data_IF_531861223975
#
_entry.id   IF_531861223975
#
_cell.length_a   1.000
_cell.length_b   1.000
_cell.length_c   1.000
_cell.angle_alpha   90.00
_cell.angle_beta   90.00
_cell.angle_gamma   90.00
#
_symmetry.space_group_name_H-M   'P 1'
#
loop_
_entity.id
_entity.type
_entity.pdbx_description
1 polymer ?
#
# COMPACT_ATOMS: atom_id res chain seq x y z
N UNK A 1 -13.13 18.19 6.32
CA UNK A 1 -12.63 19.62 6.01
C UNK A 1 -11.89 19.65 7.34
N UNK A 2 -11.11 19.12 7.79
CA UNK A 2 -10.45 19.77 9.07
C UNK A 2 -9.87 21.28 9.43
N UNK A 3 -9.31 22.13 8.21
CA UNK A 3 -8.88 23.12 7.79
C UNK A 3 -8.15 23.52 6.61
N UNK A 4 -7.81 24.64 5.91
CA UNK A 4 -6.78 25.00 4.92
C UNK A 4 -5.36 25.12 5.33
N UNK A 5 -4.04 24.53 5.20
CA UNK A 5 -2.60 24.08 5.49
C UNK A 5 -2.31 25.18 4.32
N UNK A 6 -2.46 25.74 3.42
CA UNK A 6 -2.08 26.31 2.18
C UNK A 6 -1.75 25.15 0.78
N UNK A 7 -1.34 25.63 -0.37
CA UNK A 7 -1.05 24.84 -1.33
C UNK A 7 0.05 24.36 -1.21
N UNK A 8 0.42 23.18 -1.17
CA UNK A 8 1.47 21.97 -1.44
C UNK A 8 2.27 22.44 -2.76
N UNK A 9 2.70 22.98 -3.01
CA UNK A 9 3.40 23.59 -4.20
C UNK A 9 3.15 22.77 -4.88
N UNK A 10 2.94 23.31 -6.56
CA UNK A 10 2.64 22.34 -7.74
C UNK A 10 3.36 21.08 -7.92
N UNK A 11 2.66 19.88 -8.56
CA UNK A 11 3.70 18.71 -8.22
C UNK A 11 4.36 19.23 -9.78
N UNK A 12 5.56 18.84 -9.86
CA UNK A 12 6.70 19.22 -11.40
C UNK A 12 6.31 18.05 -11.63
N UNK A 13 6.18 17.64 -12.88
CA UNK A 13 5.95 16.21 -13.38
C UNK A 13 7.62 16.03 -14.39
N UNK A 14 8.48 15.28 -14.29
CA UNK A 14 9.49 14.67 -15.27
C UNK A 14 9.25 14.14 -16.43
N UNK A 15 8.31 13.38 -16.30
CA UNK A 15 7.42 12.55 -17.68
C UNK A 15 8.06 13.34 -19.12
N UNK A 16 8.49 12.65 -20.04
CA UNK A 16 9.03 13.48 -21.06
C UNK A 16 9.07 11.85 -22.16
N UNK A 17 8.19 12.26 -23.26
CA UNK A 17 8.91 11.78 -24.45
C UNK A 17 10.11 11.19 -24.92
N UNK A 18 10.64 10.29 -25.05
CA UNK A 18 11.86 10.19 -25.28
C UNK A 18 11.84 10.21 -26.93
N UNK A 19 13.24 10.95 -27.54
CA UNK A 19 12.87 11.18 -28.76
C UNK A 19 13.47 9.93 -29.72
N UNK A 20 13.15 8.96 -29.49
CA UNK A 20 13.45 7.66 -30.15
C UNK A 20 12.13 7.20 -29.92
N UNK A 21 10.90 7.39 -29.13
CA UNK A 21 9.81 7.32 -29.51
C UNK A 21 8.50 7.08 -30.83
N UNK A 22 9.25 8.22 -31.50
CA UNK A 22 8.72 7.94 -32.65
C UNK A 22 9.29 7.07 -34.07
N UNK A 23 10.37 6.74 -33.72
CA UNK A 23 11.41 5.69 -34.77
C UNK A 23 10.51 4.23 -34.23
N UNK A 24 10.80 4.19 -32.95
CA UNK A 24 10.11 2.62 -32.36
C UNK A 24 8.17 2.37 -32.83
N UNK A 25 7.73 3.72 -32.69
CA UNK A 25 6.27 3.45 -32.94
C UNK A 25 5.98 3.47 -34.49
N UNK A 26 6.62 4.24 -35.85
CA UNK A 26 7.13 3.52 -36.99
C UNK A 26 7.31 2.35 -36.79
N UNK A 27 8.20 1.51 -36.33
CA UNK A 27 8.69 0.24 -36.52
C UNK A 27 7.79 -0.66 -36.21
N UNK A 28 6.90 -0.58 -35.21
CA UNK A 28 5.58 -1.16 -34.99
C UNK A 28 4.03 -0.89 -36.09
N UNK A 29 4.63 -0.14 -36.61
CA UNK A 29 3.44 0.63 -37.15
C UNK A 29 1.86 0.98 -36.90
N UNK A 30 2.99 1.90 -35.59
CA UNK A 30 1.91 2.81 -34.83
C UNK A 30 2.10 4.19 -35.14
N UNK A 31 1.05 4.64 -35.89
CA UNK A 31 0.53 6.19 -36.33
C UNK A 31 1.01 7.10 -35.50
N UNK A 32 0.63 7.00 -33.77
CA UNK A 32 0.54 7.71 -33.13
C UNK A 32 1.30 7.70 -31.38
N UNK A 33 1.60 8.05 -30.56
CA UNK A 33 1.92 7.43 -29.30
C UNK A 33 0.23 7.61 -28.54
N UNK A 34 -0.03 6.49 -27.87
CA UNK A 34 -1.35 6.53 -27.28
C UNK A 34 -1.12 7.63 -25.63
N UNK A 35 -0.09 7.36 -25.03
CA UNK A 35 0.48 8.31 -23.77
C UNK A 35 1.24 9.20 -23.82
N UNK A 36 0.69 10.11 -23.33
CA UNK A 36 0.63 11.81 -23.40
C UNK A 36 1.10 12.05 -21.56
N UNK A 37 1.56 13.04 -21.51
CA UNK A 37 2.03 13.66 -19.89
C UNK A 37 0.98 14.12 -19.32
N UNK A 38 0.81 13.74 -17.93
CA UNK A 38 -0.45 13.65 -16.74
C UNK A 38 -0.48 15.18 -17.06
N UNK A 39 -2.07 15.66 -16.65
CA UNK A 39 -2.00 17.30 -16.36
C UNK A 39 -2.06 17.06 -15.16
N UNK A 40 -1.17 18.52 -14.63
CA UNK A 40 -0.94 18.38 -12.76
C UNK A 40 -1.96 19.62 -12.40
N UNK A 41 -2.33 20.66 -13.57
CA UNK A 41 -3.06 21.61 -12.91
C UNK A 41 -4.23 21.63 -13.30
N UNK A 42 -5.12 22.51 -12.91
CA UNK A 42 -6.62 22.41 -13.83
C UNK A 42 -6.26 23.57 -14.97
N UNK A 43 -7.20 23.23 -16.09
CA UNK A 43 -7.78 24.24 -17.05
C UNK A 43 -9.23 24.27 -17.49
N UNK A 44 -9.48 25.37 -18.20
CA UNK A 44 -11.40 25.34 -18.55
C UNK A 44 -11.31 24.29 -19.94
N UNK A 45 -11.48 23.30 -20.10
CA UNK A 45 -11.83 23.29 -21.73
C UNK A 45 -13.53 22.95 -22.12
N UNK A 46 -13.86 23.39 -23.53
CA UNK A 46 -15.25 23.78 -23.84
C UNK A 46 -16.05 24.66 -22.72
N UNK A 47 -15.81 25.51 -21.73
CA UNK A 47 -16.17 26.21 -20.67
C UNK A 47 -16.09 25.33 -19.56
N UNK A 48 -15.85 24.74 -19.26
CA UNK A 48 -15.92 23.77 -17.91
C UNK A 48 -14.72 24.09 -17.29
N UNK A 49 -14.52 23.98 -16.04
CA UNK A 49 -13.05 23.69 -15.62
C UNK A 49 -13.18 21.88 -14.77
N UNK A 50 -11.79 21.85 -15.44
CA UNK A 50 -11.32 20.33 -14.97
C UNK A 50 -10.03 20.71 -14.70
N UNK A 51 -9.87 19.55 -13.42
CA UNK A 51 -8.74 19.54 -12.46
C UNK A 51 -8.35 17.71 -11.73
N UNK A 52 -7.37 17.76 -11.74
CA UNK A 52 -7.02 16.01 -11.26
C UNK A 52 -7.85 16.39 -9.85
N UNK A 53 -7.28 17.22 -9.10
CA UNK A 53 -7.74 17.63 -8.05
C UNK A 53 -8.83 17.13 -7.89
N UNK A 54 -9.99 17.74 -8.32
CA UNK A 54 -11.16 18.08 -8.23
C UNK A 54 -11.88 16.43 -8.67
N UNK A 55 -11.57 15.43 -9.81
CA UNK A 55 -11.67 14.27 -9.97
C UNK A 55 -10.80 13.26 -8.67
N UNK A 56 -9.84 13.84 -8.28
CA UNK A 56 -9.68 12.96 -7.03
C UNK A 56 -10.55 12.91 -5.63
N UNK A 57 -10.98 14.21 -5.52
CA UNK A 57 -11.79 14.32 -4.66
C UNK A 57 -13.40 13.63 -5.00
N UNK A 58 -14.08 13.68 -6.16
CA UNK A 58 -15.24 13.20 -6.59
C UNK A 58 -15.33 11.18 -6.33
N UNK A 59 -13.85 10.80 -6.62
CA UNK A 59 -13.20 9.45 -6.35
C UNK A 59 -13.37 8.90 -5.35
N UNK A 60 -13.03 9.70 -4.12
CA UNK A 60 -12.65 9.86 -2.58
C UNK A 60 -14.35 9.63 -2.35
N UNK A 61 -14.89 10.52 -2.78
CA UNK A 61 -16.74 10.38 -2.40
C UNK A 61 -17.62 8.93 -2.98
N UNK A 62 -16.61 8.42 -3.49
CA UNK A 62 -17.78 7.14 -3.88
C UNK A 62 -18.03 6.30 -2.39
N UNK A 63 -19.08 5.89 -2.80
CA UNK A 63 -20.04 4.68 -1.55
C UNK A 63 -18.75 4.13 -1.40
N UNK A 64 -18.92 3.82 0.25
CA UNK A 64 -18.18 2.44 0.45
C UNK A 64 -19.16 1.21 0.11
N UNK A 65 -18.37 0.09 -0.58
CA UNK A 65 -18.82 -1.20 -0.58
C UNK A 65 -19.45 -1.57 0.68
N UNK A 66 -20.55 -1.75 0.67
CA UNK A 66 -21.10 -2.85 1.57
C UNK A 66 -21.08 -4.26 1.52
N UNK A 67 -20.56 -4.74 2.52
CA UNK A 67 -20.48 -6.68 2.46
C UNK A 67 -20.58 -7.03 4.02
N UNK A 68 -22.01 -7.71 4.03
CA UNK A 68 -22.23 -8.20 5.32
C UNK A 68 -20.89 -8.43 6.61
N UNK A 69 -21.01 -8.18 7.55
CA UNK A 69 -20.15 -8.05 8.75
C UNK A 69 -19.81 -9.72 8.70
N UNK A 70 -20.63 -10.20 8.76
CA UNK A 70 -21.06 -12.00 8.96
C UNK A 70 -20.20 -13.14 7.90
N UNK A 71 -20.01 -12.50 6.76
CA UNK A 71 -19.58 -12.70 5.66
C UNK A 71 -17.93 -12.54 5.64
N UNK A 72 -17.79 -11.50 6.32
CA UNK A 72 -16.36 -10.71 6.60
C UNK A 72 -15.53 -11.35 7.44
N UNK A 73 -16.49 -11.81 8.29
CA UNK A 73 -15.16 -12.65 9.58
C UNK A 73 -15.31 -13.98 9.40
N UNK A 74 -16.17 -14.71 8.57
CA UNK A 74 -16.60 -16.14 8.36
C UNK A 74 -15.08 -16.33 7.02
N UNK A 75 -14.71 -15.18 6.40
CA UNK A 75 -13.89 -15.12 5.36
C UNK A 75 -12.35 -14.84 6.12
N UNK A 76 -12.45 -13.93 7.10
CA UNK A 76 -11.66 -13.39 7.88
C UNK A 76 -10.58 -14.47 8.83
N UNK A 77 -11.64 -15.65 9.23
CA UNK A 77 -11.46 -16.52 9.87
C UNK A 77 -10.71 -17.76 9.42
N UNK A 78 -11.48 -17.85 7.86
CA UNK A 78 -10.71 -19.21 7.05
C UNK A 78 -9.70 -18.63 6.47
N UNK A 79 -8.68 -17.48 6.46
CA UNK A 79 -7.90 -16.78 6.56
C UNK A 79 -6.78 -17.17 7.42
N UNK A 80 -7.33 -16.96 8.73
CA UNK A 80 -6.24 -16.65 9.99
C UNK A 80 -5.76 -18.42 9.91
N UNK A 81 -7.01 -19.58 9.59
CA UNK A 81 -6.79 -20.91 9.69
C UNK A 81 -5.31 -21.44 8.75
N UNK A 82 -5.62 -20.80 7.87
CA UNK A 82 -4.65 -20.85 6.16
C UNK A 82 -2.97 -20.27 7.03
N UNK A 83 -3.16 -18.86 7.37
CA UNK A 83 -2.13 -18.49 7.73
C UNK A 83 -1.65 -19.19 9.15
N UNK A 84 -2.34 -19.89 9.50
CA UNK A 84 -1.97 -19.88 11.22
C UNK A 84 -1.40 -21.78 10.59
N UNK A 85 -1.66 -22.40 9.50
CA UNK A 85 -0.74 -23.60 8.88
C UNK A 85 0.73 -23.28 8.36
N UNK A 86 0.41 -22.12 7.61
CA UNK A 86 2.10 -21.76 7.13
C UNK A 86 2.80 -21.53 8.32
N UNK A 87 2.47 -20.42 9.80
CA UNK A 87 3.12 -20.28 10.51
C UNK A 87 3.99 -21.54 11.44
N UNK A 88 3.52 -22.50 11.23
CA UNK A 88 3.40 -23.77 12.21
C UNK A 88 4.72 -24.24 11.53
N UNK A 89 4.57 -24.09 10.04
CA UNK A 89 6.02 -24.45 9.26
C UNK A 89 7.79 -23.42 9.39
N UNK A 90 6.32 -22.16 8.99
CA UNK A 90 7.71 -20.89 9.19
C UNK A 90 8.24 -20.71 10.44
N UNK A 91 7.75 -21.01 11.90
CA UNK A 91 7.89 -21.29 12.58
C UNK A 91 9.52 -21.62 13.29
N UNK A 92 9.24 -22.78 12.41
CA UNK A 92 10.61 -24.15 12.90
C UNK A 92 11.69 -23.24 12.50
N UNK A 93 12.23 -22.48 11.33
CA UNK A 93 13.12 -22.29 10.72
C UNK A 93 13.42 -20.80 12.13
N UNK A 94 14.99 -20.57 12.67
CA UNK A 94 15.08 -20.00 13.71
C UNK A 94 15.31 -18.72 13.34
N UNK A 95 16.15 -18.76 11.94
CA UNK A 95 16.42 -17.20 11.25
C UNK A 95 15.37 -16.69 11.19
N UNK A 96 14.28 -17.14 10.94
CA UNK A 96 13.27 -16.10 10.91
C UNK A 96 13.01 -14.82 11.13
N UNK A 97 12.58 -13.60 11.27
CA UNK A 97 12.40 -12.35 12.21
C UNK A 97 11.17 -12.72 12.74
N UNK A 98 11.48 -12.27 13.91
CA UNK A 98 10.44 -12.26 14.89
C UNK A 98 10.35 -11.54 15.75
N UNK A 99 10.91 -10.85 16.15
CA UNK A 99 10.93 -9.04 16.55
C UNK A 99 10.73 -7.81 16.09
N UNK A 100 10.45 -6.78 16.41
CA UNK A 100 10.53 -5.40 16.18
C UNK A 100 12.01 -5.12 16.08
N UNK A 101 12.41 -4.24 14.68
CA UNK A 101 12.82 -3.92 14.27
C UNK A 101 13.91 -2.87 15.59
N UNK A 102 14.86 -2.63 15.70
CA UNK A 102 15.40 -1.11 15.57
C UNK A 102 15.46 -0.34 14.64
N UNK A 103 15.46 1.17 14.89
CA UNK A 103 15.55 2.57 13.89
C UNK A 103 16.03 2.39 13.12
N UNK A 104 18.01 2.00 13.41
CA UNK A 104 18.61 1.87 12.25
C UNK A 104 18.50 0.54 11.29
N UNK A 105 17.89 -0.35 11.75
CA UNK A 105 17.46 -1.58 10.55
C UNK A 105 16.29 -1.58 9.97
N UNK A 106 15.23 -0.59 10.48
CA UNK A 106 13.77 0.07 10.02
C UNK A 106 14.60 1.09 8.77
N UNK A 107 15.24 1.68 9.05
CA UNK A 107 16.01 2.85 8.04
C UNK A 107 17.03 1.91 6.75
N UNK A 108 17.73 1.53 7.25
CA UNK A 108 18.78 0.45 6.86
C UNK A 108 18.01 -0.73 5.78
N UNK A 109 17.06 -1.26 6.65
CA UNK A 109 17.00 -2.58 5.92
C UNK A 109 17.49 -3.90 6.82
N UNK A 110 17.13 -4.91 6.80
CA UNK A 110 18.03 -6.28 6.88
C UNK A 110 18.53 -7.27 5.73
N UNK A 111 19.72 -7.33 5.01
CA UNK A 111 19.96 -8.06 3.96
C UNK A 111 19.50 -9.66 3.90
N UNK A 112 18.92 -10.14 3.12
CA UNK A 112 18.29 -11.09 3.05
C UNK A 112 17.43 -11.33 3.28
N UNK A 113 16.41 -10.45 3.87
CA UNK A 113 14.98 -10.65 4.97
C UNK A 113 14.49 -10.18 3.95
N UNK A 114 13.52 -11.03 3.72
CA UNK A 114 12.17 -10.20 2.38
C UNK A 114 11.22 -9.08 3.33
N UNK A 115 10.81 -7.92 2.57
CA UNK A 115 10.22 -6.37 2.82
C UNK A 115 10.89 -5.99 4.05
N UNK A 116 11.91 -6.20 4.10
CA UNK A 116 13.37 -5.27 4.83
C UNK A 116 14.29 -4.57 4.43
N UNK A 117 13.76 -3.67 3.06
CA UNK A 117 14.52 -3.14 2.56
C UNK A 117 14.49 -1.82 3.08
N UNK A 118 14.34 -1.13 4.44
CA UNK A 118 14.99 0.17 4.43
C UNK A 118 13.73 0.66 3.97
N UNK A 119 14.42 2.57 4.52
CA UNK A 119 13.80 3.39 3.87
C UNK A 119 14.75 4.10 2.15
N UNK A 120 13.78 4.41 1.22
CA UNK A 120 14.30 4.65 0.20
C UNK A 120 14.53 6.10 0.19
N UNK A 121 15.93 6.92 0.32
CA UNK A 121 16.00 8.26 0.56
C UNK A 121 15.92 8.87 -0.69
N UNK A 122 15.92 8.75 -1.96
CA UNK A 122 15.03 9.29 -3.04
C UNK A 122 13.54 9.97 -2.97
N UNK A 123 12.78 9.47 -1.99
CA UNK A 123 11.30 9.58 -1.56
C UNK A 123 11.20 10.86 -0.91
N UNK A 124 10.04 11.15 -0.65
CA UNK A 124 9.78 12.50 -0.21
C UNK A 124 9.58 12.12 1.45
N UNK A 125 10.05 12.53 1.96
CA UNK A 125 10.10 12.74 3.49
C UNK A 125 8.50 13.16 4.53
N UNK A 126 7.92 13.47 3.45
CA UNK A 126 6.30 13.77 3.92
C UNK A 126 6.31 15.71 4.14
N UNK A 127 4.86 15.73 4.37
CA UNK A 127 4.19 16.76 4.63
C UNK A 127 4.90 17.28 5.66
N UNK A 128 5.44 16.89 7.39
CA UNK A 128 6.55 17.37 8.27
C UNK A 128 7.16 17.37 8.46
N UNK A 129 8.22 17.33 7.62
CA UNK A 129 9.80 17.24 7.18
C UNK A 129 9.60 17.90 5.68
N UNK A 130 9.41 17.89 4.77
CA UNK A 130 9.16 18.76 3.30
C UNK A 130 10.04 18.03 2.60
N UNK A 131 11.30 17.86 2.16
CA UNK A 131 12.02 17.27 1.55
C UNK A 131 11.92 15.90 1.39
N UNK A 132 13.53 15.26 1.04
CA UNK A 132 13.74 14.32 0.52
C UNK A 132 13.86 13.27 1.88
N UNK A 133 13.72 12.01 2.14
CA UNK A 133 14.44 11.72 3.15
C UNK A 133 15.48 11.14 3.25
N UNK A 134 16.41 11.53 2.37
CA UNK A 134 18.10 11.83 2.55
C UNK A 134 18.38 13.06 2.26
N UNK A 135 17.80 13.83 2.76
CA UNK A 135 17.61 15.15 3.19
C UNK A 135 17.93 15.48 5.03
N UNK A 136 17.49 14.12 5.44
CA UNK A 136 17.22 14.01 6.81
C UNK A 136 18.13 13.08 7.48
N UNK A 137 19.06 12.90 6.43
CA UNK A 137 20.34 12.32 7.30
C UNK A 137 21.59 12.70 7.67
N UNK A 138 22.51 11.82 8.21
CA UNK A 138 23.94 12.77 8.92
C UNK A 138 24.66 12.17 8.21
N UNK A 139 25.02 11.71 7.37
CA UNK A 139 26.01 10.82 6.12
C UNK A 139 25.19 10.31 4.86
N UNK A 140 26.26 10.49 3.93
CA UNK A 140 25.96 10.42 2.37
C UNK A 140 25.68 8.97 2.29
N UNK A 141 26.47 7.69 2.85
CA UNK A 141 26.71 6.83 2.61
C UNK A 141 26.11 5.51 3.39
N UNK A 142 25.77 4.71 3.03
CA UNK A 142 25.34 3.27 3.88
C UNK A 142 25.96 2.58 4.67
N UNK A 143 26.26 2.37 5.97
CA UNK A 143 24.80 2.28 6.78
C UNK A 143 24.17 4.21 6.83
N UNK A 144 23.14 4.35 6.61
CA UNK A 144 22.56 5.66 6.59
C UNK A 144 22.31 5.68 8.27
N UNK A 145 22.54 6.72 8.70
CA UNK A 145 22.16 7.37 10.41
C UNK A 145 21.42 8.81 10.52
N UNK A 146 19.78 8.83 10.59
CA UNK A 146 19.60 9.72 11.03
C UNK A 146 19.62 10.71 11.90
N UNK A 147 18.91 11.85 11.52
CA UNK A 147 19.36 13.13 12.27
C UNK A 147 18.29 13.45 13.69
N UNK A 148 19.09 13.35 14.47
CA UNK A 148 18.21 13.39 16.32
C UNK A 148 17.00 14.12 16.24
N UNK A 149 16.85 14.82 15.37
CA UNK A 149 15.23 15.77 15.49
C UNK A 149 14.19 14.54 14.74
N UNK A 150 14.77 13.49 14.07
CA UNK A 150 14.03 12.63 13.55
C UNK A 150 14.18 11.20 14.18
N UNK A 151 15.01 11.19 15.10
CA UNK A 151 15.18 9.92 16.06
C UNK A 151 14.08 9.98 16.98
N UNK A 152 13.94 11.65 17.83
CA UNK A 152 13.42 11.96 18.45
C UNK A 152 11.66 11.46 18.21
N UNK A 153 11.55 12.02 16.91
CA UNK A 153 10.46 11.98 16.48
C UNK A 153 9.32 10.62 16.34
N UNK A 154 10.85 9.68 15.99
CA UNK A 154 9.94 8.37 15.72
C UNK A 154 9.58 8.00 17.33
N UNK A 155 11.12 8.51 18.60
CA UNK A 155 10.43 7.67 19.62
C UNK A 155 9.21 8.29 20.62
N UNK A 156 9.04 9.61 20.32
CA UNK A 156 8.05 10.34 20.92
C UNK A 156 6.77 9.76 20.57
N UNK A 157 6.72 9.60 18.98
CA UNK A 157 5.64 8.75 18.05
C UNK A 157 5.20 7.19 19.17
N UNK A 158 6.47 6.16 19.18
CA UNK A 158 6.22 5.05 19.60
C UNK A 158 5.65 4.96 21.14
N UNK A 159 6.21 6.61 22.01
CA UNK A 159 5.64 6.55 23.22
C UNK A 159 3.72 7.21 23.04
N UNK A 160 3.52 7.42 22.23
CA UNK A 160 1.99 7.85 21.91
C UNK A 160 1.13 6.54 21.55
N UNK A 161 1.71 5.57 20.73
CA UNK A 161 1.38 4.49 20.47
C UNK A 161 1.39 3.22 21.74
N UNK A 162 2.62 3.33 22.36
CA UNK A 162 2.17 2.58 23.66
C UNK A 162 1.05 2.56 24.47
N UNK A 163 0.33 3.84 24.63
CA UNK A 163 -0.64 4.18 25.45
C UNK A 163 -1.88 3.94 24.61
N UNK A 164 -1.87 3.46 23.71
CA UNK A 164 -2.71 3.17 22.72
C UNK A 164 -3.67 4.53 21.57
N UNK A 165 -2.99 5.29 21.93
CA UNK A 165 -3.41 6.94 21.37
C UNK A 165 -2.83 6.70 20.07
N UNK A 166 -3.45 7.28 18.78
CA UNK A 166 -3.06 7.66 17.76
C UNK A 166 -2.23 8.99 17.62
N UNK A 167 -1.28 9.28 16.73
CA UNK A 167 -0.47 10.02 16.55
C UNK A 167 -0.90 11.55 15.59
N UNK A 168 -0.41 12.76 15.47
CA UNK A 168 -0.47 13.42 14.48
C UNK A 168 -0.29 13.28 12.74
N UNK A 169 -0.18 11.79 12.49
CA UNK A 169 0.01 11.32 11.29
C UNK A 169 -0.48 11.97 9.90
N UNK A 170 -0.14 12.95 9.23
CA UNK A 170 -0.73 13.60 8.27
C UNK A 170 -0.17 12.84 6.96
N UNK A 171 -0.94 11.98 5.75
CA UNK A 171 -0.51 11.66 4.88
C UNK A 171 -1.08 13.15 3.77
N UNK A 172 0.49 12.76 2.86
CA UNK A 172 0.02 13.50 1.87
C UNK A 172 -0.12 12.93 0.13
N UNK A 173 -1.16 13.56 0.07
CA UNK A 173 -1.73 13.18 -1.88
C UNK A 173 -0.82 13.98 -2.50
N UNK A 174 -0.16 13.05 -3.69
CA UNK A 174 0.58 13.94 -4.82
C UNK A 174 -0.05 13.14 -5.84
N UNK A 175 -0.09 13.78 -7.12
CA UNK A 175 -0.38 13.41 -8.02
C UNK A 175 0.96 12.46 -8.98
N UNK A 176 0.49 11.50 -9.19
CA UNK A 176 1.60 10.38 -10.08
C UNK A 176 2.34 10.99 -11.12
N UNK A 177 3.78 11.38 -11.55
CA UNK A 177 4.51 11.65 -12.42
C UNK A 177 4.25 9.86 -13.49
N UNK A 178 3.39 9.73 -14.35
CA UNK A 178 3.46 8.47 -15.09
C UNK A 178 2.58 9.36 -16.38
N UNK A 179 3.13 7.87 -17.58
CA UNK A 179 2.28 8.37 -18.71
C UNK A 179 1.17 8.29 -18.79
N UNK A 180 -0.01 8.51 -19.40
CA UNK A 180 -1.39 8.44 -19.57
C UNK A 180 -1.82 7.89 -20.61
N UNK A 181 -2.83 7.30 -21.15
CA UNK A 181 -3.25 7.54 -22.34
C UNK A 181 -4.23 8.80 -22.45
N UNK A 182 -4.03 9.02 -23.78
CA UNK A 182 -4.90 10.41 -24.40
C UNK A 182 -5.98 10.62 -23.77
N UNK A 183 -7.00 10.18 -23.62
CA UNK A 183 -8.28 9.76 -23.36
C UNK A 183 -8.61 10.24 -21.64
N UNK A 184 -7.50 9.83 -21.06
CA UNK A 184 -7.49 9.79 -19.73
C UNK A 184 -6.99 11.24 -19.29
N UNK A 185 -6.04 11.73 -20.02
CA UNK A 185 -5.62 12.88 -19.59
C UNK A 185 -6.44 13.91 -20.21
N UNK A 186 -6.72 14.12 -21.03
CA UNK A 186 -8.55 14.53 -21.52
C UNK A 186 -9.45 14.79 -20.44
N UNK A 187 -9.43 13.97 -19.76
CA UNK A 187 -10.66 13.87 -18.81
C UNK A 187 -10.02 14.17 -17.42
N UNK A 188 -8.48 14.59 -17.29
CA UNK A 188 -8.09 14.75 -16.05
C UNK A 188 -7.74 13.97 -14.64
N UNK A 189 -8.08 13.02 -15.51
CA UNK A 189 -7.84 11.55 -14.36
C UNK A 189 -6.12 11.24 -14.06
N UNK A 190 -5.52 12.12 -13.97
CA UNK A 190 -3.99 11.79 -13.29
C UNK A 190 -4.65 11.37 -11.70
N UNK A 191 -3.70 9.81 -11.69
CA UNK A 191 -4.03 8.88 -10.50
C UNK A 191 -3.46 9.69 -9.41
N UNK A 192 -3.57 9.33 -8.17
CA UNK A 192 -2.82 10.40 -7.11
C UNK A 192 -2.35 9.18 -6.32
N UNK A 193 -1.55 8.91 -4.88
CA UNK A 193 -0.68 7.79 -4.40
C UNK A 193 -0.44 9.01 -3.05
N UNK A 194 -0.75 8.07 -1.63
CA UNK A 194 -0.62 9.10 -0.23
C UNK A 194 0.80 8.81 0.15
N UNK A 195 1.50 9.62 0.37
CA UNK A 195 3.12 9.46 0.89
C UNK A 195 2.94 10.06 2.64
N UNK A 196 3.73 9.06 3.17
CA UNK A 196 3.68 9.13 4.60
C UNK A 196 4.64 10.22 5.06
N UNK A 197 4.72 10.25 6.29
CA UNK A 197 5.49 11.00 6.64
C UNK A 197 7.43 10.12 7.28
N UNK A 198 8.18 10.68 7.48
CA UNK A 198 9.37 9.81 7.35
C UNK A 198 9.37 8.90 8.39
N UNK A 199 8.81 9.64 9.95
CA UNK A 199 9.00 8.70 11.16
C UNK A 199 7.90 7.88 11.00
N UNK A 200 6.88 7.91 10.46
CA UNK A 200 5.65 7.42 10.39
C UNK A 200 6.07 5.74 9.27
N UNK A 201 6.86 5.94 8.54
CA UNK A 201 7.84 5.21 7.68
C UNK A 201 8.35 4.22 8.39
N UNK A 202 9.23 5.51 9.37
CA UNK A 202 10.34 4.05 10.13
C UNK A 202 9.15 3.41 11.28
N UNK A 203 8.74 4.00 12.05
CA UNK A 203 8.03 3.24 12.63
C UNK A 203 6.94 2.07 12.42
N UNK A 204 6.48 2.07 10.93
CA UNK A 204 5.93 1.11 10.31
C UNK A 204 6.97 0.03 10.45
N UNK A 205 8.02 0.67 9.36
CA UNK A 205 8.90 -0.70 9.15
C UNK A 205 9.31 -1.61 10.76
N UNK A 206 9.68 -0.84 11.48
CA UNK A 206 9.87 -1.49 13.18
C UNK A 206 9.21 -2.68 13.68
N UNK A 207 7.65 -2.23 13.08
CA UNK A 207 6.97 -2.94 13.55
C UNK A 207 6.00 -4.05 12.77
N UNK A 208 6.27 -3.75 11.68
CA UNK A 208 5.81 -4.54 10.24
C UNK A 208 5.97 -5.41 9.95
N UNK A 209 7.78 -5.22 10.11
CA UNK A 209 8.61 -6.19 8.67
C UNK A 209 8.32 -7.15 8.77
N UNK A 210 8.26 -7.89 10.28
CA UNK A 210 8.45 -9.30 10.54
C UNK A 210 7.56 -9.90 9.62
N UNK A 211 5.84 -9.61 10.24
CA UNK A 211 4.40 -9.81 9.34
C UNK A 211 4.61 -9.75 7.91
N UNK A 212 4.74 -8.68 7.39
CA UNK A 212 5.45 -8.20 6.02
C UNK A 212 6.04 -9.40 5.64
N UNK A 213 7.08 -9.98 6.12
CA UNK A 213 8.50 -10.88 6.00
C UNK A 213 7.96 -12.07 5.72
N UNK A 214 7.00 -12.87 6.29
CA UNK A 214 6.38 -13.71 6.19
C UNK A 214 5.28 -14.06 5.51
N UNK A 215 4.26 -13.04 5.22
CA UNK A 215 3.67 -12.80 4.08
C UNK A 215 4.08 -13.18 2.87
N UNK A 216 5.55 -12.07 2.26
CA UNK A 216 6.21 -12.13 1.22
C UNK A 216 7.12 -13.52 0.90
N UNK A 217 7.79 -14.23 2.06
CA UNK A 217 7.95 -15.93 2.00
C UNK A 217 7.39 -16.76 1.69
N UNK A 218 5.48 -16.48 1.73
CA UNK A 218 4.76 -17.41 1.63
C UNK A 218 3.58 -17.21 0.33
N UNK A 219 4.36 -17.00 -0.60
CA UNK A 219 3.27 -16.42 -1.83
C UNK A 219 1.96 -16.93 -2.30
N UNK A 220 1.99 -18.40 -2.63
CA UNK A 220 1.37 -18.76 -2.88
C UNK A 220 0.16 -19.71 -1.95
N UNK A 221 0.38 -19.72 -0.41
CA UNK A 221 -0.19 -19.79 0.64
C UNK A 221 -1.11 -18.92 0.88
N UNK A 222 -0.36 -17.46 1.09
CA UNK A 222 -1.41 -16.22 1.34
C UNK A 222 -1.89 -16.25 0.03
N UNK A 223 -1.85 -16.72 -1.22
CA UNK A 223 -2.81 -16.29 -2.86
C UNK A 223 -2.66 -15.08 -2.68
N UNK A 224 -0.79 -14.97 -2.99
CA UNK A 224 -0.43 -13.13 -3.33
C UNK A 224 0.53 -13.02 -4.07
N UNK A 225 0.56 -13.02 -5.67
CA UNK A 225 1.80 -12.79 -6.17
C UNK A 225 2.96 -11.57 -6.08
N UNK A 226 2.78 -11.24 -4.86
CA UNK A 226 3.63 -9.41 -5.07
C UNK A 226 5.09 -9.89 -5.21
N UNK A 227 5.34 -10.71 -4.07
CA UNK A 227 7.00 -11.35 -3.72
C UNK A 227 7.32 -12.41 -4.95
N UNK A 228 6.86 -12.83 -6.30
CA UNK A 228 7.09 -13.30 -7.19
C UNK A 228 8.10 -12.78 -8.17
N UNK A 229 8.90 -13.58 -8.84
CA UNK A 229 9.81 -13.09 -9.66
C UNK A 229 9.07 -12.97 -11.16
N UNK A 230 8.78 -12.21 -11.85
CA UNK A 230 7.72 -12.40 -13.06
C UNK A 230 8.40 -12.62 -14.45
N UNK A 231 10.07 -12.69 -14.18
CA UNK A 231 10.64 -12.90 -14.91
C UNK A 231 11.50 -14.44 -14.90
N UNK A 232 11.59 -14.52 -13.86
CA UNK A 232 11.99 -16.12 -12.87
C UNK A 232 11.37 -17.51 -13.35
N UNK A 233 11.86 -17.98 -12.36
CA UNK A 233 10.92 -19.77 -12.43
C UNK A 233 9.72 -19.26 -11.41
N UNK A 234 9.04 -18.63 -10.55
CA UNK A 234 8.55 -18.37 -10.16
C UNK A 234 6.96 -17.98 -10.68
N UNK A 235 6.92 -17.44 -12.21
CA UNK A 235 6.09 -17.84 -13.22
C UNK A 235 5.54 -18.76 -13.57
N UNK A 236 6.63 -20.11 -13.75
CA UNK A 236 6.23 -21.77 -13.82
C UNK A 236 5.76 -21.98 -12.33
N UNK A 237 6.23 -21.53 -11.36
CA UNK A 237 5.43 -22.23 -10.24
C UNK A 237 3.98 -21.66 -9.88
N UNK A 238 3.59 -20.60 -10.79
CA UNK A 238 2.56 -19.86 -10.57
C UNK A 238 1.41 -20.31 -11.43
N UNK A 239 1.83 -20.39 -12.47
CA UNK A 239 1.14 -21.51 -13.59
C UNK A 239 0.93 -22.83 -13.30
N UNK A 240 1.78 -23.67 -12.60
CA UNK A 240 1.27 -24.87 -12.14
C UNK A 240 0.25 -24.88 -10.73
N UNK A 241 0.45 -23.60 -9.99
CA UNK A 241 -0.28 -23.49 -8.86
C UNK A 241 -2.05 -22.86 -9.40
N UNK A 242 -1.32 -22.09 -10.62
CA UNK A 242 -2.86 -21.96 -10.84
C UNK A 242 -3.85 -22.93 -11.44
N UNK A 243 -3.24 -24.16 -12.29
CA UNK A 243 -3.94 -25.28 -13.12
C UNK A 243 -4.30 -26.28 -12.19
N UNK A 244 -3.55 -26.58 -11.04
CA UNK A 244 -3.51 -27.40 -10.06
C UNK A 244 -3.36 -28.74 -10.29
N UNK A 245 -2.61 -28.97 -11.23
CA UNK A 245 -2.45 -30.44 -11.95
C UNK A 245 -3.06 -30.77 -13.11
N UNK A 246 -4.35 -29.62 -13.68
CA UNK A 246 -5.31 -29.65 -14.62
C UNK A 246 -4.29 -29.35 -16.33
N UNK A 247 -4.68 -29.76 -17.60
CA UNK A 247 -4.43 -29.00 -18.35
C UNK A 247 -4.33 -27.70 -19.08
N UNK A 248 -5.89 -26.87 -18.09
CA UNK A 248 -5.98 -25.92 -19.15
C UNK A 248 -6.34 -24.81 -17.54
N UNK A 249 -6.34 -23.37 -17.51
CA UNK A 249 -7.31 -22.61 -16.93
C UNK A 249 -8.92 -22.41 -17.30
N UNK A 250 -8.87 -22.52 -18.85
CA UNK A 250 -10.10 -22.29 -19.49
C UNK A 250 -11.34 -22.42 -18.99
N UNK A 251 -11.40 -23.86 -18.20
CA UNK A 251 -13.06 -24.34 -18.02
C UNK A 251 -13.32 -23.72 -16.36
N UNK A 252 -11.82 -23.31 -15.44
CA UNK A 252 -11.63 -23.27 -14.33
C UNK A 252 -11.39 -22.03 -13.40
N UNK A 253 -11.10 -20.77 -14.57
CA UNK A 253 -10.52 -19.80 -13.99
C UNK A 253 -11.54 -18.45 -13.99
N UNK A 254 -11.78 -18.09 -13.15
CA UNK A 254 -12.40 -16.80 -13.05
C UNK A 254 -11.01 -15.54 -13.20
N UNK A 255 -11.15 -14.69 -14.04
CA UNK A 255 -10.53 -13.47 -13.52
C UNK A 255 -11.36 -12.11 -13.27
N UNK A 256 -11.31 -11.44 -11.90
CA UNK A 256 -11.54 -10.77 -11.91
C UNK A 256 -10.85 -9.00 -11.59
N UNK A 257 -10.96 -7.82 -12.12
CA UNK A 257 -10.57 -7.01 -12.03
C UNK A 257 -11.93 -6.27 -10.97
N UNK A 258 -11.26 -5.13 -9.87
CA UNK A 258 -12.03 -4.15 -9.25
C UNK A 258 -11.77 -2.86 -9.37
N UNK A 259 -12.97 -1.95 -9.65
CA UNK A 259 -13.29 -0.64 -10.15
C UNK A 259 -12.85 0.20 -8.47
N UNK A 260 -12.00 1.11 -8.58
CA UNK A 260 -11.13 2.22 -7.90
C UNK A 260 -10.97 1.27 -6.57
N UNK A 261 -10.53 -0.18 -6.38
CA UNK A 261 -10.38 -0.81 -5.38
C UNK A 261 -9.99 -0.21 -3.95
N UNK A 262 -8.98 0.58 -4.42
CA UNK A 262 -7.98 1.65 -3.21
C UNK A 262 -9.03 2.41 -2.43
N UNK A 263 -10.20 3.28 -3.39
CA UNK A 263 -10.64 3.95 -2.83
C UNK A 263 -12.66 3.48 -2.13
N UNK A 264 -12.54 2.01 -2.45
CA UNK A 264 -14.00 1.16 -2.28
C UNK A 264 -13.90 0.45 -0.98
N UNK A 265 -12.47 -0.12 -0.45
CA UNK A 265 -12.30 -0.38 0.41
C UNK A 265 -13.35 -0.22 1.92
N UNK A 266 -14.04 -0.98 2.44
CA UNK A 266 -15.39 -0.54 3.77
C UNK A 266 -13.81 -0.55 4.70
N UNK A 267 -13.74 0.04 5.79
CA UNK A 267 -13.10 -0.03 7.04
C UNK A 267 -13.06 -1.44 7.88
N UNK A 268 -14.35 -1.79 7.74
CA UNK A 268 -14.27 -3.50 8.61
C UNK A 268 -13.27 -4.39 8.04
N UNK A 269 -13.50 -4.54 6.48
CA UNK A 269 -12.47 -5.40 5.63
C UNK A 269 -11.36 -4.71 5.87
N UNK A 270 -10.56 -3.46 5.93
CA UNK A 270 -9.23 -3.00 6.30
C UNK A 270 -9.07 -3.38 7.75
N UNK A 271 -9.69 -3.29 8.97
CA UNK A 271 -9.26 -3.67 10.25
C UNK A 271 -9.02 -5.14 9.97
N UNK A 272 -9.64 -5.54 8.76
CA UNK A 272 -9.55 -7.50 9.41
C UNK A 272 -8.39 -7.60 8.67
N UNK A 273 -7.54 -6.83 7.76
CA UNK A 273 -6.58 -7.12 7.21
C UNK A 273 -5.09 -6.80 8.21
N UNK A 274 -5.52 -5.52 8.81
CA UNK A 274 -4.44 -5.47 9.64
C UNK A 274 -4.36 -6.39 11.24
N UNK A 275 -5.74 -6.87 11.64
CA UNK A 275 -5.93 -8.20 12.60
C UNK A 275 -5.06 -9.16 12.17
N UNK A 276 -4.87 -9.49 10.81
CA UNK A 276 -3.73 -10.78 10.24
C UNK A 276 -2.56 -10.49 10.46
N UNK A 277 -1.96 -9.16 10.78
CA UNK A 277 -1.00 -8.75 11.39
C UNK A 277 -0.33 -9.26 12.35
N UNK A 278 -1.65 -8.60 13.53
CA UNK A 278 -1.25 -8.30 14.82
C UNK A 278 -1.71 -9.73 15.22
N UNK A 279 -2.19 -10.98 14.39
CA UNK A 279 -2.23 -12.31 14.57
C UNK A 279 -0.50 -13.17 14.01
N UNK A 280 -0.47 -12.92 13.15
CA UNK A 280 1.19 -13.62 12.64
C UNK A 280 2.01 -12.50 13.72
N UNK A 281 2.09 -11.59 14.03
CA UNK A 281 3.28 -10.88 15.24
C UNK A 281 3.11 -11.54 16.63
N UNK A 282 1.74 -12.05 16.93
CA UNK A 282 1.09 -12.85 18.29
C UNK A 282 2.25 -14.07 18.12
N UNK A 283 1.65 -14.47 17.41
CA UNK A 283 2.43 -16.29 16.94
C UNK A 283 3.88 -16.28 17.14
N UNK A 284 4.95 -14.81 16.76
CA UNK A 284 5.68 -15.16 16.48
C UNK A 284 6.17 -14.49 17.70
N UNK A 285 5.93 -14.20 18.89
CA UNK A 285 5.88 -13.87 20.15
C UNK A 285 6.14 -12.31 20.28
N UNK A 286 5.88 -11.39 19.76
CA UNK A 286 5.28 -9.93 20.05
C UNK A 286 4.60 -9.86 21.48
N UNK A 287 4.68 -8.81 22.34
CA UNK A 287 4.36 -8.34 23.43
C UNK A 287 2.87 -7.82 23.49
N UNK A 288 2.39 -7.93 24.19
CA UNK A 288 0.89 -7.07 24.59
C UNK A 288 0.98 -5.81 24.08
N UNK A 289 2.02 -4.83 24.34
CA UNK A 289 2.76 -3.56 24.45
C UNK A 289 3.07 -3.32 22.48
N UNK A 290 4.18 -4.27 22.01
CA UNK A 290 4.43 -4.18 20.96
C UNK A 290 2.99 -4.51 20.06
N UNK A 291 2.14 -5.07 20.02
CA UNK A 291 0.29 -5.48 19.58
C UNK A 291 0.08 -3.93 19.76
N UNK A 292 -0.08 -3.59 20.40
CA UNK A 292 -0.46 -1.89 20.74
C UNK A 292 -0.15 -0.53 20.01
N UNK A 293 1.45 -1.00 20.16
CA UNK A 293 2.01 0.02 18.92
C UNK A 293 1.00 -0.23 17.74
N UNK A 294 1.43 -1.76 17.30
CA UNK A 294 0.89 -2.11 15.73
C UNK A 294 -0.33 -1.47 15.68
N UNK A 295 -1.46 -1.82 16.48
CA UNK A 295 -2.94 -1.34 16.41
C UNK A 295 -3.18 0.45 16.51
N UNK A 296 -2.49 0.94 17.16
CA UNK A 296 -2.26 2.45 17.26
C UNK A 296 -1.90 2.93 15.67
N UNK A 297 -0.64 2.28 14.99
CA UNK A 297 0.05 2.55 13.50
C UNK A 297 -1.60 2.35 12.37
N UNK A 298 -1.63 0.99 12.75
CA UNK A 298 -2.96 0.63 11.74
C UNK A 298 -4.16 1.46 12.03
N UNK A 299 -4.79 1.96 12.76
CA UNK A 299 -5.86 2.83 13.07
C UNK A 299 -5.45 4.11 12.54
N UNK A 300 -4.44 4.39 12.43
CA UNK A 300 -3.90 5.68 11.09
C UNK A 300 -4.14 5.57 10.05
N UNK A 301 -4.13 4.21 9.89
CA UNK A 301 -4.10 3.76 8.32
C UNK A 301 -5.80 3.34 7.31
N UNK A 302 -6.31 3.08 8.65
CA UNK A 302 -8.05 2.93 8.54
C UNK A 302 -8.65 3.88 8.21
N UNK A 303 -8.06 5.36 9.10
CA UNK A 303 -9.09 6.35 9.29
C UNK A 303 -8.12 7.76 8.67
N UNK A 304 -7.15 7.59 7.66
CA UNK A 304 -6.26 8.50 7.33
C UNK A 304 -6.51 10.41 7.50
N UNK A 305 -5.42 10.79 8.31
CA UNK A 305 -5.94 12.80 8.10
C UNK A 305 -4.67 12.47 6.78
N UNK A 306 -5.78 13.05 5.70
CA UNK A 306 -4.25 13.58 4.59
C UNK A 306 -4.70 15.44 3.99
N UNK A 307 -3.77 15.55 3.90
CA UNK A 307 -3.34 16.78 3.12
C UNK A 307 -3.51 16.68 1.60
N UNK A 308 -4.69 17.08 0.89
CA UNK A 308 -5.49 17.56 -0.35
C UNK A 308 -5.74 18.61 -1.06
N UNK A 309 -4.45 19.21 -1.50
CA UNK A 309 -4.55 20.06 -2.15
C UNK A 309 -4.64 21.27 -1.72
N UNK A 310 -4.19 21.58 -0.45
CA UNK A 310 -4.11 22.64 0.61
C UNK A 310 -5.42 22.20 1.53
N UNK A 311 -6.16 21.41 1.39
CA UNK A 311 -7.08 20.80 2.50
C UNK A 311 -6.83 19.55 3.40
N UNK A 312 -7.01 20.07 4.66
CA UNK A 312 -6.85 18.95 5.65
C UNK A 312 -8.33 18.16 5.78
N UNK A 313 -8.56 16.83 5.35
CA UNK A 313 -9.25 16.20 5.77
C UNK A 313 -9.30 14.60 5.90
N UNK A 314 -9.70 13.88 6.41
CA UNK A 314 -9.91 12.64 7.11
C UNK A 314 -10.98 11.63 5.80
N UNK A 315 -9.91 10.23 5.49
CA UNK A 315 -10.50 9.48 4.92
C UNK A 315 -11.03 8.40 5.66
N UNK A 316 -12.66 8.05 5.52
CA UNK A 316 -12.97 6.86 5.87
C UNK A 316 -13.44 5.45 5.25
N UNK A 317 -12.66 5.82 4.19
CA UNK A 317 -12.82 4.15 3.35
C UNK A 317 -12.17 4.14 2.23
N UNK A 318 -10.42 4.35 2.21
CA UNK A 318 -8.98 4.19 1.72
C UNK A 318 -8.56 3.66 1.88
N UNK A 319 -7.69 3.02 0.90
CA UNK A 319 -6.76 1.90 1.36
C UNK A 319 -5.24 3.17 0.76
N UNK A 320 -4.12 3.30 2.30
CA UNK A 320 -3.40 4.12 1.76
C UNK A 320 -2.49 3.60 1.10
N UNK A 321 -1.94 4.14 -0.31
CA UNK A 321 -0.73 3.24 -1.06
C UNK A 321 0.33 4.01 -0.70
N UNK A 322 1.04 4.48 -0.03
CA UNK A 322 2.10 4.90 0.92
C UNK A 322 2.83 3.76 1.72
N UNK A 323 2.16 2.91 2.17
CA UNK A 323 2.76 1.99 3.21
C UNK A 323 3.89 0.53 3.04
N UNK A 324 4.69 0.22 3.57
CA UNK A 324 5.26 -0.86 3.13
C UNK A 324 4.24 -1.95 2.44
N UNK A 325 3.40 -2.59 3.43
CA UNK A 325 2.09 -3.30 3.49
C UNK A 325 1.03 -3.03 2.43
N UNK A 326 1.15 -2.57 1.46
CA UNK A 326 0.22 -1.68 0.59
C UNK A 326 -0.67 -2.46 -0.23
N UNK A 327 0.76 -3.51 -0.67
CA UNK A 327 0.47 -4.65 -1.78
C UNK A 327 -0.49 -5.77 -1.00
N UNK A 328 0.34 -5.88 -0.15
CA UNK A 328 0.23 -7.24 0.83
C UNK A 328 -1.48 -7.32 1.09
N UNK A 329 -2.13 -5.93 1.78
CA UNK A 329 -2.75 -5.71 2.09
C UNK A 329 -3.94 -5.65 1.08
N UNK A 330 -3.64 -4.84 -0.22
CA UNK A 330 -4.36 -4.92 -0.94
C UNK A 330 -4.94 -6.47 -1.67
N UNK A 331 -4.10 -7.69 -2.13
CA UNK A 331 -4.03 -8.83 -1.90
C UNK A 331 -5.03 -9.51 -0.92
N UNK A 332 -4.58 -9.30 0.10
CA UNK A 332 -5.52 -10.10 1.18
C UNK A 332 -6.84 -9.52 1.30
N UNK A 333 -7.39 -8.36 1.47
CA UNK A 333 -8.37 -7.79 0.98
C UNK A 333 -9.18 -8.15 -0.12
N UNK A 334 -8.46 -7.96 -1.25
CA UNK A 334 -8.95 -8.69 -2.42
C UNK A 334 -9.70 -10.34 -2.46
N UNK A 335 -8.78 -11.41 -2.05
CA UNK A 335 -9.01 -12.64 -1.41
C UNK A 335 -10.31 -12.58 -0.46
N UNK A 336 -10.02 -12.08 0.62
CA UNK A 336 -11.54 -12.30 1.51
C UNK A 336 -12.83 -11.49 1.17
N UNK A 337 -12.47 -10.66 0.20
CA UNK A 337 -13.91 -10.16 -0.58
C UNK A 337 -14.56 -11.38 -1.61
N UNK A 338 -13.53 -11.74 -2.48
CA UNK A 338 -14.20 -12.94 -2.87
C UNK A 338 -14.46 -14.09 -2.08
N UNK A 339 -13.54 -14.54 -1.32
CA UNK A 339 -14.25 -15.36 -0.09
C UNK A 339 -15.51 -15.00 0.50
N UNK A 340 -15.60 -14.27 0.78
CA UNK A 340 -16.81 -13.53 1.25
C UNK A 340 -18.41 -13.52 0.44
N UNK A 341 -18.04 -13.44 -0.70
CA UNK A 341 -18.94 -13.92 -1.63
C UNK A 341 -19.56 -15.25 -2.22
N UNK A 342 -18.07 -15.70 -2.16
CA UNK A 342 -18.42 -17.36 -2.25
C UNK A 342 -19.45 -18.42 -1.34
N UNK A 343 -19.36 -17.67 -0.27
CA UNK A 343 -19.61 -17.80 1.39
C UNK A 343 -20.98 -17.82 1.23
N UNK A 344 -20.96 -16.47 0.41
CA UNK A 344 -22.96 -16.04 0.59
C UNK A 344 -23.67 -16.32 -0.23
N UNK A 345 -22.95 -16.87 -1.67
CA UNK A 345 -23.45 -17.50 -3.00
C UNK A 345 -23.78 -19.10 -2.14
N UNK A 346 -22.86 -19.74 -1.72
CA UNK A 346 -22.83 -20.93 -1.05
C UNK A 346 -24.42 -21.35 0.59
N UNK A 347 -24.53 -19.63 0.98
CA UNK A 347 -25.71 -19.49 2.01
C UNK A 347 -27.03 -19.56 1.24
N UNK A 348 -26.56 -18.71 -0.20
CA UNK A 348 -28.30 -18.88 -0.86
C UNK A 348 -29.10 -20.42 -1.34
N UNK A 349 -27.72 -21.18 -1.69
CA UNK A 349 -28.14 -22.61 -2.87
C UNK A 349 -28.79 -23.62 -1.23
N UNK A 350 -28.46 -23.22 0.00
CA UNK A 350 -29.04 -24.13 0.84
C UNK A 350 -30.54 -23.25 1.49
#
# INVERSE_FOLDING_TARGET
IFGDIGRSGNTKFSTVETPMMKEVLNFFGVDKNPYVVPPSKGETVDGIFRCPWVNLIEELNICECKIPQSYLERAYNASIKEIDTLLDEYLKDEEVLKRVLTIDEAVNGLPGVKAANGVKMSTSAGIKYGEKIGDHVINDDYPYVINDYVQKDVEDKIETYKKGETSDTVFKFCLKDEALKEKKAKEFRTRAFSALPMDSVISFNMYYTASCSFLYTNPFGVSSAISLDPAGFDQDRMHHHLIDGKDYLNENGIILDFKAFDKTLPQSLMRNQWRKHFHISRRMGFTDEEIRVMESIAEEQVAPVCALNGALVRLNFTHTSGNGATSAIGSAAGKDVVRAAMIAIGDDEG
#
